data_IF_654865921410
#
_entry.id   IF_654865921410
#
_cell.length_a   1.000
_cell.length_b   1.000
_cell.length_c   1.000
_cell.angle_alpha   90.00
_cell.angle_beta   90.00
_cell.angle_gamma   90.00
#
_symmetry.space_group_name_H-M   'P 1'
#
loop_
_entity.id
_entity.type
_entity.pdbx_description
1 polymer ?
#
# COMPACT_ATOMS: atom_id res chain seq x y z
N UNK A 1 -49.01 16.67 26.51
CA UNK A 1 -48.00 16.55 25.63
C UNK A 1 -46.82 16.60 26.18
N UNK A 2 -46.06 16.59 26.77
CA UNK A 2 -44.70 16.44 26.75
C UNK A 2 -44.31 14.92 27.35
N UNK A 3 -45.58 13.97 28.05
CA UNK A 3 -45.05 12.81 28.25
C UNK A 3 -45.14 11.85 26.86
N UNK A 4 -45.95 12.40 25.81
CA UNK A 4 -46.18 12.11 24.57
C UNK A 4 -45.02 12.38 23.95
N UNK A 5 -43.98 13.12 23.82
CA UNK A 5 -42.91 13.28 22.91
C UNK A 5 -41.38 13.24 23.69
N UNK A 6 -41.62 12.60 24.91
CA UNK A 6 -40.69 11.30 25.62
C UNK A 6 -40.80 10.63 25.57
N UNK A 7 -42.15 10.00 25.38
CA UNK A 7 -42.12 8.45 24.65
C UNK A 7 -41.50 8.16 23.42
N UNK A 8 -41.98 9.68 22.56
CA UNK A 8 -41.40 9.39 21.72
C UNK A 8 -39.93 9.56 20.70
N UNK A 9 -39.36 10.31 21.85
CA UNK A 9 -38.23 10.77 21.75
C UNK A 9 -37.54 8.96 22.18
N UNK A 10 -37.97 8.73 23.31
CA UNK A 10 -37.22 7.02 23.78
C UNK A 10 -37.76 5.95 22.81
N UNK A 11 -38.73 5.65 21.97
CA UNK A 11 -38.89 4.74 20.83
C UNK A 11 -37.78 5.22 19.49
N UNK A 12 -37.66 6.26 19.41
CA UNK A 12 -36.64 6.83 18.59
C UNK A 12 -34.99 6.76 18.29
N UNK A 13 -34.97 6.78 20.40
CA UNK A 13 -33.47 6.49 20.17
C UNK A 13 -33.37 4.62 20.47
N UNK A 14 -34.43 4.30 20.91
CA UNK A 14 -34.49 2.57 21.12
C UNK A 14 -34.61 2.67 19.72
N UNK A 15 -35.23 3.06 18.59
CA UNK A 15 -35.24 2.59 17.12
C UNK A 15 -33.72 2.76 16.73
N UNK A 16 -32.86 3.98 16.71
CA UNK A 16 -31.32 4.36 16.85
C UNK A 16 -30.62 3.37 17.29
N UNK A 17 -30.99 3.09 18.57
CA UNK A 17 -30.05 1.85 18.86
C UNK A 17 -30.67 0.33 18.49
N UNK A 18 -31.41 0.36 18.09
CA UNK A 18 -31.72 -0.85 17.39
C UNK A 18 -31.47 -0.84 16.19
N UNK A 19 -30.91 -0.17 15.25
CA UNK A 19 -29.08 -0.21 14.46
C UNK A 19 -28.45 -1.52 15.14
N UNK A 20 -28.53 -2.38 15.23
CA UNK A 20 -28.07 -3.68 16.01
C UNK A 20 -26.50 -3.22 16.66
N UNK A 21 -26.50 -4.06 17.82
CA UNK A 21 -24.95 -3.65 17.95
C UNK A 21 -24.37 -4.09 17.61
N UNK A 22 -23.27 -2.97 16.74
CA UNK A 22 -22.18 -3.38 15.69
C UNK A 22 -20.88 -4.14 16.26
N UNK A 23 -21.17 -5.15 16.66
CA UNK A 23 -20.22 -6.24 16.93
C UNK A 23 -18.91 -6.11 16.24
N UNK A 24 -18.63 -4.78 16.18
CA UNK A 24 -17.02 -4.97 15.08
C UNK A 24 -16.05 -6.34 15.52
N UNK A 25 -15.96 -6.89 16.88
CA UNK A 25 -15.35 -7.65 16.70
C UNK A 25 -15.85 -9.37 16.00
N UNK A 26 -16.75 -9.32 15.78
CA UNK A 26 -17.43 -10.36 15.42
C UNK A 26 -17.68 -9.85 13.18
N UNK A 27 -17.39 -8.61 13.08
CA UNK A 27 -17.58 -7.66 11.85
C UNK A 27 -16.54 -8.51 11.22
N UNK A 28 -14.65 -7.85 11.91
CA UNK A 28 -13.59 -7.97 11.92
C UNK A 28 -13.18 -9.55 11.84
N UNK A 29 -14.09 -10.54 12.50
CA UNK A 29 -14.03 -12.00 12.76
C UNK A 29 -14.18 -12.16 10.79
N UNK A 30 -15.90 -12.01 10.83
CA UNK A 30 -16.01 -12.15 9.12
C UNK A 30 -15.26 -11.41 8.05
N UNK A 31 -14.65 -10.49 8.19
CA UNK A 31 -13.52 -9.84 7.32
C UNK A 31 -12.28 -10.28 7.37
N UNK A 32 -11.68 -10.97 8.31
CA UNK A 32 -11.07 -11.82 8.17
C UNK A 32 -10.68 -13.01 7.39
N UNK A 33 -11.93 -13.64 7.88
CA UNK A 33 -11.89 -15.15 6.78
C UNK A 33 -12.53 -14.77 5.33
N UNK A 34 -13.39 -13.26 5.23
CA UNK A 34 -13.77 -13.03 3.83
C UNK A 34 -12.13 -12.50 2.90
N UNK A 35 -10.97 -12.05 3.90
CA UNK A 35 -10.05 -11.30 2.92
C UNK A 35 -8.95 -12.74 2.71
N UNK A 36 -8.94 -13.68 3.85
CA UNK A 36 -8.25 -15.18 3.71
C UNK A 36 -8.81 -15.75 1.96
N UNK A 37 -9.86 -15.97 2.24
CA UNK A 37 -10.72 -16.17 0.73
C UNK A 37 -10.48 -15.28 -0.37
N UNK A 38 -10.58 -14.17 -0.27
CA UNK A 38 -9.53 -13.48 -1.37
C UNK A 38 -8.32 -13.63 -1.96
N UNK A 39 -7.54 -13.50 -1.02
CA UNK A 39 -6.59 -13.73 -0.86
C UNK A 39 -6.02 -14.86 -1.52
N UNK A 40 -6.91 -16.20 -1.27
CA UNK A 40 -6.49 -17.70 -1.84
C UNK A 40 -7.05 -17.78 -3.49
N UNK A 41 -8.25 -16.68 -3.60
CA UNK A 41 -8.86 -17.21 -5.07
C UNK A 41 -7.81 -16.41 -5.70
N UNK A 42 -7.05 -14.70 -6.11
CA UNK A 42 -6.35 -13.78 -6.51
C UNK A 42 -5.40 -14.96 -6.55
N UNK A 43 -4.30 -15.82 -5.75
CA UNK A 43 -3.26 -16.30 -6.32
C UNK A 43 -3.75 -17.85 -7.07
N UNK A 44 -4.92 -18.29 -6.97
CA UNK A 44 -5.82 -19.53 -7.33
C UNK A 44 -4.49 -20.32 -6.74
N UNK A 45 -4.87 -20.37 -5.12
CA UNK A 45 -4.50 -21.62 -4.35
C UNK A 45 -5.91 -22.04 -3.85
N UNK A 46 -5.82 -23.32 -3.32
CA UNK A 46 -6.98 -23.67 -2.28
C UNK A 46 -6.51 -23.62 -0.91
N UNK A 47 -5.63 -23.36 -0.92
CA UNK A 47 -4.43 -23.35 1.05
C UNK A 47 -3.38 -22.75 0.85
N UNK A 48 -2.92 -22.21 1.80
CA UNK A 48 -1.61 -21.32 1.89
C UNK A 48 -0.44 -22.64 1.40
N UNK A 49 0.28 -22.15 0.85
CA UNK A 49 1.55 -23.37 1.21
C UNK A 49 2.29 -23.83 2.45
N UNK A 50 2.56 -25.37 2.59
CA UNK A 50 2.89 -25.34 3.61
C UNK A 50 4.45 -24.58 3.91
N UNK A 51 5.45 -24.62 3.39
CA UNK A 51 6.84 -24.11 3.47
C UNK A 51 6.61 -22.76 3.42
N UNK A 52 7.40 -21.95 4.95
CA UNK A 52 7.85 -20.79 4.48
C UNK A 52 8.68 -20.37 4.08
N UNK A 53 8.70 -19.26 3.60
CA UNK A 53 9.79 -18.06 2.53
C UNK A 53 11.04 -18.28 3.18
N UNK A 54 12.73 -18.34 2.44
CA UNK A 54 13.63 -18.44 3.14
C UNK A 54 13.81 -17.22 3.82
N UNK A 55 14.55 -17.34 4.54
CA UNK A 55 15.16 -16.27 6.06
C UNK A 55 16.55 -15.80 5.73
N UNK A 56 16.83 -14.79 5.49
CA UNK A 56 16.59 -13.26 5.19
C UNK A 56 16.42 -13.80 3.53
N UNK A 57 15.41 -12.82 3.22
CA UNK A 57 14.98 -12.67 1.85
C UNK A 57 16.13 -12.26 0.79
N UNK A 58 15.91 -12.60 -0.62
CA UNK A 58 17.30 -12.25 -1.50
C UNK A 58 17.06 -10.61 -1.72
N UNK A 59 18.37 -9.76 -1.71
CA UNK A 59 18.50 -8.74 -2.20
C UNK A 59 17.67 -7.99 -3.76
N UNK A 60 17.48 -9.03 -4.47
CA UNK A 60 16.94 -8.89 -5.96
C UNK A 60 15.52 -8.96 -5.16
N UNK A 61 14.69 -9.83 -4.31
CA UNK A 61 12.88 -9.73 -4.28
C UNK A 61 12.80 -8.22 -3.61
N UNK A 62 13.88 -8.12 -2.82
CA UNK A 62 13.82 -7.25 -1.39
C UNK A 62 13.20 -5.89 -2.69
N UNK A 63 14.30 -5.88 -3.19
CA UNK A 63 14.54 -4.62 -4.20
C UNK A 63 13.15 -4.72 -5.60
N UNK A 64 13.16 -5.65 -6.19
CA UNK A 64 11.72 -5.68 -6.60
C UNK A 64 10.26 -5.34 -6.02
N UNK A 65 10.06 -5.68 -4.99
CA UNK A 65 8.85 -5.59 -3.61
C UNK A 65 9.16 -3.93 -3.78
N UNK A 66 10.12 -3.51 -3.30
CA UNK A 66 9.88 -2.08 -2.91
C UNK A 66 10.09 -0.88 -3.92
N UNK A 67 10.50 -1.56 -5.57
CA UNK A 67 10.34 -0.44 -6.61
C UNK A 67 8.59 -0.43 -7.05
N UNK A 68 7.73 -1.92 -7.00
CA UNK A 68 6.47 -1.90 -6.87
C UNK A 68 5.81 -1.28 -6.38
N UNK A 69 6.32 -1.57 -5.03
CA UNK A 69 5.51 -1.00 -3.85
C UNK A 69 5.60 0.98 -3.78
N UNK A 70 6.43 1.25 -4.46
CA UNK A 70 6.91 2.57 -4.64
C UNK A 70 6.05 3.68 -6.04
N UNK A 71 5.58 2.14 -7.05
CA UNK A 71 5.01 2.31 -8.21
C UNK A 71 3.25 2.30 -7.53
N UNK A 72 2.85 1.56 -6.66
CA UNK A 72 1.50 1.33 -6.42
C UNK A 72 1.18 2.37 -5.76
N UNK A 73 1.89 2.89 -4.72
CA UNK A 73 1.89 4.05 -4.41
C UNK A 73 1.64 5.20 -4.79
N UNK A 74 2.26 5.77 -5.87
CA UNK A 74 2.27 6.61 -6.45
C UNK A 74 0.87 6.56 -7.83
N UNK A 75 0.83 5.20 -8.04
CA UNK A 75 -0.69 4.95 -8.97
C UNK A 75 -1.70 5.05 -7.62
N UNK A 76 -1.84 4.06 -6.79
CA UNK A 76 -3.55 4.37 -5.95
C UNK A 76 -3.53 6.11 -5.33
N UNK A 77 -2.65 6.48 -5.48
CA UNK A 77 -2.89 8.32 -5.35
C UNK A 77 -3.74 8.81 -6.90
N UNK A 78 -3.77 8.24 -7.70
CA UNK A 78 -4.17 8.57 -8.73
C UNK A 78 -5.47 7.70 -9.37
N UNK A 79 -5.83 6.40 -8.98
CA UNK A 79 -6.14 5.38 -8.89
C UNK A 79 -7.30 5.51 -7.62
N UNK A 80 -7.67 6.12 -6.67
CA UNK A 80 -8.47 6.91 -5.21
C UNK A 80 -9.63 7.89 -6.31
N UNK A 81 -9.14 8.03 -7.50
CA UNK A 81 -10.28 9.41 -8.32
C UNK A 81 -10.84 8.46 -9.41
N UNK A 82 -10.69 6.92 -9.45
CA UNK A 82 -11.36 6.33 -10.77
C UNK A 82 -11.84 4.83 -9.99
N UNK A 83 -12.88 4.86 -9.07
CA UNK A 83 -13.71 3.92 -9.15
C UNK A 83 -14.19 3.01 -10.04
N UNK A 84 -13.04 2.47 -10.30
CA UNK A 84 -13.47 1.39 -11.72
C UNK A 84 -13.37 -0.04 -11.58
N UNK A 85 -14.54 -0.33 -11.57
CA UNK A 85 -14.08 -1.99 -11.76
C UNK A 85 -13.02 -2.57 -12.55
N UNK A 86 -12.54 -4.07 -12.32
CA UNK A 86 -11.39 -3.91 -13.20
C UNK A 86 -12.62 -4.48 -14.36
N UNK A 87 -11.74 -4.21 -15.52
CA UNK A 87 -12.30 -3.93 -17.23
C UNK A 87 -12.55 -5.48 -17.86
N UNK A 88 -11.38 -6.76 -17.47
CA UNK A 88 -11.18 -8.12 -18.02
C UNK A 88 -11.40 -8.74 -16.74
N UNK A 89 -12.02 -9.99 -16.97
CA UNK A 89 -12.14 -10.79 -15.80
C UNK A 89 -10.53 -11.53 -15.12
N UNK A 90 -9.59 -11.52 -16.21
CA UNK A 90 -8.35 -11.86 -15.70
C UNK A 90 -8.00 -10.46 -14.77
N UNK A 91 -7.97 -9.44 -14.90
CA UNK A 91 -7.41 -8.41 -14.07
C UNK A 91 -7.97 -8.70 -12.71
N UNK A 92 -8.80 -9.93 -12.20
CA UNK A 92 -9.17 -10.08 -11.16
C UNK A 92 -8.12 -11.15 -10.42
N UNK A 93 -7.31 -11.59 -10.91
CA UNK A 93 -5.82 -12.92 -10.48
C UNK A 93 -4.68 -11.85 -10.63
N UNK A 94 -3.72 -12.88 -9.11
CA UNK A 94 -2.58 -11.87 -9.19
C UNK A 94 -1.84 -12.05 -10.43
N UNK A 95 -0.84 -11.10 -10.72
CA UNK A 95 -0.09 -10.85 -11.64
C UNK A 95 1.68 -11.51 -11.41
N UNK A 96 2.24 -12.42 -11.83
CA UNK A 96 3.99 -12.72 -11.70
C UNK A 96 4.56 -10.87 -11.84
N UNK A 97 5.57 -10.66 -11.15
CA UNK A 97 6.13 -9.14 -11.69
C UNK A 97 7.65 -9.91 -11.79
N UNK A 98 8.17 -9.48 -12.72
CA UNK A 98 9.99 -9.49 -13.33
C UNK A 98 10.43 -7.91 -13.55
N UNK A 99 11.49 -8.00 -13.10
CA UNK A 99 12.35 -6.48 -13.85
C UNK A 99 13.47 -7.42 -14.50
N UNK A 100 13.48 -6.52 -15.60
CA UNK A 100 14.52 -6.82 -16.56
C UNK A 100 15.24 -5.02 -16.18
N UNK A 101 16.60 -5.39 -15.76
CA UNK A 101 17.39 -4.12 -15.84
C UNK A 101 17.98 -4.01 -17.44
N UNK A 102 17.83 -2.75 -17.60
CA UNK A 102 18.75 -2.37 -19.25
C UNK A 102 20.23 -2.31 -19.02
N UNK A 103 20.57 -2.52 -20.08
CA UNK A 103 21.91 -2.08 -19.65
C UNK A 103 22.35 -0.83 -20.66
N UNK A 104 23.14 -0.22 -20.08
CA UNK A 104 23.24 1.41 -20.46
C UNK A 104 24.01 0.95 -21.60
N UNK A 105 24.05 1.78 -22.42
CA UNK A 105 25.28 1.45 -23.79
C UNK A 105 26.20 2.03 -23.47
N UNK A 106 27.71 1.58 -23.22
CA UNK A 106 28.90 1.62 -22.81
C UNK A 106 29.50 2.86 -22.84
N UNK A 107 29.65 4.13 -21.67
CA UNK A 107 30.66 4.36 -21.59
C UNK A 107 32.47 3.57 -21.65
N UNK A 108 32.54 3.44 -23.07
CA UNK A 108 33.93 2.42 -23.42
C UNK A 108 34.85 2.52 -22.31
N UNK A 109 35.55 1.96 -21.94
CA UNK A 109 37.09 1.12 -20.92
C UNK A 109 37.94 2.20 -21.09
N UNK A 110 37.77 3.57 -20.42
CA UNK A 110 39.04 4.29 -19.50
C UNK A 110 39.77 3.81 -19.00
N UNK A 111 40.60 2.76 -18.92
CA UNK A 111 41.95 2.40 -17.95
C UNK A 111 42.57 4.09 -17.89
N UNK A 112 42.00 4.97 -16.79
CA UNK A 112 43.40 5.60 -16.19
C UNK A 112 44.00 5.36 -15.15
N UNK A 113 45.23 5.92 -15.32
CA UNK A 113 46.29 5.26 -14.35
C UNK A 113 46.01 5.97 -12.66
N UNK A 114 46.37 5.34 -11.80
CA UNK A 114 45.76 6.09 -10.29
C UNK A 114 46.86 7.05 -10.49
N UNK A 115 46.71 8.02 -9.23
CA UNK A 115 47.43 8.33 -7.91
C UNK A 115 45.91 9.22 -6.81
N UNK A 116 46.45 8.92 -5.43
CA UNK A 116 46.06 9.33 -4.51
C UNK A 116 46.10 10.75 -3.84
N UNK A 117 44.56 11.08 -3.56
CA UNK A 117 44.84 12.29 -1.67
C UNK A 117 44.31 13.05 -2.40
N UNK A 118 44.12 13.72 -1.47
CA UNK A 118 43.24 15.49 -0.86
C UNK A 118 41.94 15.77 -1.81
N UNK A 119 41.09 16.05 -0.78
CA UNK A 119 41.29 16.55 0.71
C UNK A 119 40.73 17.81 0.07
N UNK A 120 39.51 18.66 0.93
CA UNK A 120 38.93 19.81 1.20
C UNK A 120 37.31 20.10 -0.04
N UNK A 121 36.76 20.11 -0.08
CA UNK A 121 35.89 21.78 1.51
C UNK A 121 35.17 22.25 0.49
N UNK A 122 33.70 22.11 1.17
CA UNK A 122 32.40 22.90 1.14
C UNK A 122 31.55 22.82 2.65
N UNK A 123 32.12 24.07 3.32
CA UNK A 123 31.19 24.23 4.36
C UNK A 123 31.19 25.76 3.62
N UNK A 124 29.59 25.67 3.87
CA UNK A 124 28.92 26.84 4.31
C UNK A 124 27.62 26.91 3.08
N UNK A 125 26.66 27.67 3.71
CA UNK A 125 25.82 27.85 4.51
C UNK A 125 24.61 28.83 3.70
N UNK A 126 23.27 28.68 4.82
CA UNK A 126 22.78 29.76 4.33
C UNK A 126 21.40 29.99 4.45
N UNK A 127 20.53 30.02 5.41
CA UNK A 127 19.02 29.50 5.99
C UNK A 127 18.15 30.57 4.77
N UNK A 128 16.71 30.76 4.87
CA UNK A 128 16.25 31.64 5.07
C UNK A 128 14.91 30.84 4.95
N UNK A 129 14.32 31.25 6.65
CA UNK A 129 13.10 30.70 6.76
C UNK A 129 11.79 31.30 6.28
N UNK A 130 10.58 30.98 5.77
CA UNK A 130 9.17 31.86 6.07
C UNK A 130 8.26 31.10 4.75
N UNK A 131 7.36 30.65 5.27
CA UNK A 131 5.90 30.59 5.30
C UNK A 131 4.75 30.51 4.10
N UNK A 132 3.61 30.82 4.36
CA UNK A 132 2.83 30.71 3.25
C UNK A 132 2.18 29.34 2.95
N UNK A 133 1.66 28.48 3.08
CA UNK A 133 0.08 28.84 3.38
C UNK A 133 -0.97 28.09 2.78
N UNK A 134 -1.79 27.05 3.14
CA UNK A 134 -2.76 26.48 3.02
C UNK A 134 -3.74 26.86 1.46
N UNK A 135 -3.88 26.14 0.94
CA UNK A 135 -5.32 26.25 -0.21
C UNK A 135 -5.01 25.22 -0.35
#
# INVERSE_FOLDING_TARGET
>A
MELAMLLALLGAARALSTCRSLDLEAARRKRIEAVRGQILSKLRLLAPPAEPPPWPLPEEVRALYNSTRELLTRELLRQRAKLRPPDDPDDYYAKELHRFPMELPGEGEGVGPGDPGLGHLWEGGGNNARELGCC
#
